data_IF_700771964540
#
_entry.id   IF_700771964540
#
_cell.length_a   1.000
_cell.length_b   1.000
_cell.length_c   1.000
_cell.angle_alpha   90.00
_cell.angle_beta   90.00
_cell.angle_gamma   90.00
#
_symmetry.space_group_name_H-M   'P 1'
#
loop_
_entity.id
_entity.type
_entity.pdbx_description
1 polymer ?
#
# COMPACT_ATOMS: atom_id res chain seq x y z
N UNK A 1 19.04 -53.03 17.70
CA UNK A 1 19.69 -51.54 17.73
C UNK A 1 19.65 -50.84 16.69
N UNK A 2 18.09 -49.73 16.98
CA UNK A 2 18.12 -48.58 15.88
C UNK A 2 19.13 -47.63 15.52
N UNK A 3 19.74 -48.00 14.46
CA UNK A 3 20.94 -47.13 14.18
C UNK A 3 20.05 -45.91 13.72
N UNK A 4 20.76 -44.92 14.32
CA UNK A 4 20.00 -43.37 14.39
C UNK A 4 20.76 -43.09 13.19
N UNK A 5 20.60 -42.54 11.80
CA UNK A 5 21.38 -42.43 10.08
C UNK A 5 21.46 -40.42 10.77
N UNK A 6 23.08 -40.16 10.83
CA UNK A 6 22.68 -38.83 10.76
C UNK A 6 21.88 -37.23 10.27
N UNK A 7 21.26 -37.03 10.66
CA UNK A 7 20.25 -35.92 9.97
C UNK A 7 20.77 -34.95 9.74
N UNK A 8 20.81 -34.31 7.99
CA UNK A 8 21.86 -34.08 7.35
C UNK A 8 21.60 -32.65 8.32
N UNK A 9 22.73 -31.99 8.47
CA UNK A 9 23.14 -30.44 8.97
C UNK A 9 22.08 -29.54 8.35
N UNK A 10 20.75 -29.31 9.09
CA UNK A 10 19.74 -28.21 8.42
C UNK A 10 20.53 -27.06 8.08
N UNK A 11 21.00 -26.52 6.80
CA UNK A 11 21.03 -24.88 6.73
C UNK A 11 20.28 -23.65 7.27
N UNK A 12 20.91 -23.43 7.99
CA UNK A 12 19.99 -22.47 8.71
C UNK A 12 20.40 -21.28 7.72
N UNK A 13 19.35 -20.73 7.11
CA UNK A 13 19.51 -19.78 5.73
C UNK A 13 20.06 -18.26 6.77
N UNK A 14 20.87 -18.09 6.75
CA UNK A 14 21.51 -16.56 7.54
C UNK A 14 20.43 -15.83 6.90
N UNK A 15 19.70 -14.50 7.92
CA UNK A 15 18.88 -13.30 7.09
C UNK A 15 19.80 -12.71 6.21
N UNK A 16 19.08 -12.54 4.89
CA UNK A 16 20.23 -12.07 3.74
C UNK A 16 20.13 -10.64 4.21
N UNK A 17 21.43 -9.70 4.14
CA UNK A 17 21.55 -8.53 4.52
C UNK A 17 20.85 -7.78 3.61
N UNK A 18 19.95 -6.41 4.16
CA UNK A 18 19.54 -5.72 3.05
C UNK A 18 20.40 -5.34 2.03
N UNK A 19 19.97 -6.31 0.71
CA UNK A 19 20.60 -6.08 -0.24
C UNK A 19 20.48 -4.83 -0.81
N UNK A 20 21.91 -4.21 -1.29
CA UNK A 20 21.65 -2.65 -1.73
C UNK A 20 20.70 -2.82 -3.12
N UNK A 21 19.74 -1.92 -2.96
CA UNK A 21 18.25 -1.51 -3.63
C UNK A 21 18.73 -1.71 -5.34
N UNK A 22 17.94 -2.52 -5.89
CA UNK A 22 18.71 -2.74 -7.37
C UNK A 22 18.08 -1.27 -7.90
N UNK A 23 19.09 -0.77 -8.87
CA UNK A 23 18.99 0.23 -9.78
C UNK A 23 17.31 0.24 -10.25
N UNK A 24 16.42 -0.69 -10.66
CA UNK A 24 15.30 -0.68 -10.88
C UNK A 24 14.34 -0.03 -9.50
N UNK A 25 14.69 -0.41 -8.57
CA UNK A 25 13.67 0.09 -7.28
C UNK A 25 14.58 1.54 -7.33
N UNK A 26 15.63 1.84 -7.09
CA UNK A 26 15.57 3.59 -7.39
C UNK A 26 15.13 4.26 -8.84
N UNK A 27 15.18 4.02 -9.46
CA UNK A 27 14.57 4.55 -10.86
C UNK A 27 13.14 4.47 -10.03
N UNK A 28 12.01 3.50 -9.79
CA UNK A 28 11.15 3.16 -9.43
C UNK A 28 10.70 4.13 -8.61
N UNK A 29 11.46 4.18 -7.14
CA UNK A 29 11.09 5.59 -6.16
C UNK A 29 11.35 6.99 -6.71
N UNK A 30 12.09 6.93 -7.57
CA UNK A 30 12.31 8.59 -8.12
C UNK A 30 11.12 9.03 -8.92
N UNK A 31 11.01 8.22 -10.01
CA UNK A 31 9.78 8.87 -10.83
C UNK A 31 8.20 8.82 -9.74
N UNK A 32 8.15 7.81 -8.72
CA UNK A 32 7.15 8.32 -8.05
C UNK A 32 7.08 8.74 -6.48
N UNK A 33 8.22 9.87 -6.77
CA UNK A 33 8.59 10.22 -5.57
C UNK A 33 7.61 11.15 -5.18
N UNK A 34 7.03 12.49 -6.20
CA UNK A 34 6.13 13.60 -6.00
C UNK A 34 4.49 12.05 -5.41
N UNK A 35 4.47 11.61 -5.32
CA UNK A 35 3.17 11.30 -4.65
C UNK A 35 3.42 10.44 -3.45
N UNK A 36 4.88 10.15 -2.68
CA UNK A 36 4.92 9.85 -1.80
C UNK A 36 5.46 10.49 -0.59
N UNK A 37 6.44 11.54 -1.57
CA UNK A 37 7.52 12.76 -0.42
C UNK A 37 6.47 13.71 0.42
N UNK A 38 6.73 13.74 1.59
CA UNK A 38 5.65 14.45 2.40
C UNK A 38 4.19 14.03 2.58
N UNK A 39 4.29 12.64 2.70
CA UNK A 39 2.83 11.78 2.63
C UNK A 39 2.93 10.62 3.81
N UNK A 40 2.12 10.46 4.94
CA UNK A 40 2.38 9.44 5.40
C UNK A 40 1.92 7.99 5.14
N UNK A 41 2.09 7.95 3.72
CA UNK A 41 1.88 6.61 3.01
C UNK A 41 3.13 6.14 2.96
N UNK A 42 4.09 4.62 3.54
CA UNK A 42 5.21 4.33 3.04
C UNK A 42 5.15 4.76 1.30
N UNK A 43 6.96 4.44 1.22
CA UNK A 43 7.17 4.71 -0.43
C UNK A 43 6.51 3.20 -0.86
N UNK A 44 6.20 3.30 -2.12
CA UNK A 44 5.69 3.09 -2.72
C UNK A 44 6.94 0.99 -3.50
N UNK A 45 6.33 0.27 -2.92
CA UNK A 45 7.12 -0.79 -2.87
C UNK A 45 6.99 -1.50 -4.72
N UNK A 46 7.82 -1.84 -5.35
CA UNK A 46 7.77 -3.10 -6.48
C UNK A 46 7.05 -4.24 -6.00
N UNK A 47 5.49 -4.12 -6.79
CA UNK A 47 5.19 -5.62 -6.59
C UNK A 47 5.57 -6.77 -6.79
N UNK A 48 6.42 -7.59 -5.77
CA UNK A 48 6.52 -8.57 -6.19
C UNK A 48 5.61 -9.81 -6.09
N UNK A 49 5.39 -11.06 -7.21
CA UNK A 49 4.42 -11.73 -7.20
C UNK A 49 4.83 -12.38 -5.85
N UNK A 50 3.40 -12.79 -5.41
CA UNK A 50 3.59 -13.25 -4.63
C UNK A 50 3.65 -14.83 -4.93
N UNK A 51 4.13 -15.98 -3.64
CA UNK A 51 4.51 -17.42 -4.40
C UNK A 51 3.31 -18.11 -4.19
N UNK A 52 3.09 -19.09 -5.22
CA UNK A 52 1.97 -20.09 -5.37
C UNK A 52 1.77 -20.85 -4.35
N UNK A 53 0.41 -20.74 -3.55
CA UNK A 53 0.37 -21.18 -2.72
C UNK A 53 -0.29 -22.92 -3.14
N UNK A 54 0.22 -23.70 -1.59
CA UNK A 54 0.43 -25.35 -1.89
C UNK A 54 -1.13 -25.57 -2.03
N UNK A 55 -1.53 -26.56 -2.37
CA UNK A 55 -2.74 -26.99 -2.65
C UNK A 55 -2.98 -27.57 -1.72
N UNK A 56 -2.91 -28.47 -0.31
CA UNK A 56 -3.19 -28.62 0.51
C UNK A 56 -3.17 -28.10 1.58
N UNK A 57 -3.83 -26.80 2.11
CA UNK A 57 -3.38 -25.60 2.94
C UNK A 57 -3.82 -26.37 4.19
N UNK A 58 -5.19 -26.65 4.59
CA UNK A 58 -6.11 -27.21 5.71
C UNK A 58 -6.76 -25.77 6.16
N UNK A 59 -7.53 -26.12 6.67
CA UNK A 59 -8.71 -25.29 7.57
C UNK A 59 -7.96 -24.38 8.05
N UNK A 60 -6.87 -24.52 8.87
CA UNK A 60 -6.61 -23.32 10.12
C UNK A 60 -5.42 -22.44 8.68
N UNK A 61 -4.76 -23.01 7.96
CA UNK A 61 -3.55 -22.44 6.86
C UNK A 61 -4.56 -21.34 5.87
N UNK A 62 -6.35 -21.54 5.79
CA UNK A 62 -6.60 -20.69 4.57
C UNK A 62 -7.37 -20.12 5.76
N UNK A 63 -7.55 -19.95 7.11
CA UNK A 63 -7.86 -18.91 8.13
C UNK A 63 -6.99 -17.42 7.83
N UNK A 64 -5.57 -18.43 7.76
CA UNK A 64 -4.54 -17.48 7.83
C UNK A 64 -4.45 -16.77 6.81
N UNK A 65 -4.42 -17.29 6.03
CA UNK A 65 -4.28 -15.96 4.33
C UNK A 65 -5.88 -15.62 3.72
N UNK A 66 -6.68 -16.25 4.26
CA UNK A 66 -8.14 -15.22 4.17
C UNK A 66 -7.82 -13.79 4.93
N UNK A 67 -7.29 -13.82 6.35
CA UNK A 67 -6.79 -13.49 7.41
C UNK A 67 -5.89 -12.02 6.68
N UNK A 68 -5.09 -12.01 6.39
CA UNK A 68 -3.95 -11.29 5.72
C UNK A 68 -4.45 -11.34 4.77
N UNK A 69 -4.77 -11.37 3.56
CA UNK A 69 -5.16 -10.85 2.30
C UNK A 69 -6.42 -10.07 2.59
N UNK A 70 -7.41 -9.88 3.60
CA UNK A 70 -8.71 -8.86 4.03
C UNK A 70 -7.28 -7.77 4.86
N UNK A 71 -6.79 -8.25 5.65
CA UNK A 71 -5.68 -6.77 6.28
C UNK A 71 -5.15 -6.26 4.82
N UNK A 72 -4.32 -7.35 4.18
CA UNK A 72 -3.69 -6.54 2.79
C UNK A 72 -4.59 -5.62 1.77
N UNK A 73 -5.74 -5.78 2.00
CA UNK A 73 -6.60 -5.12 1.19
C UNK A 73 -7.07 -4.38 2.25
N UNK A 74 -7.14 -3.99 3.06
CA UNK A 74 -7.60 -3.16 3.67
C UNK A 74 -6.06 -1.66 4.03
N UNK A 75 -4.83 -2.11 3.97
CA UNK A 75 -3.64 -1.40 3.75
C UNK A 75 -3.49 -1.07 2.98
N UNK A 76 -3.95 -1.62 1.77
CA UNK A 76 -3.96 -1.07 0.40
C UNK A 76 -5.02 -0.10 0.06
N UNK A 77 -6.37 -0.73 0.13
CA UNK A 77 -7.12 0.70 0.37
C UNK A 77 -6.94 1.81 1.11
N UNK A 78 -6.14 2.04 1.58
CA UNK A 78 -5.97 2.94 2.15
C UNK A 78 -4.35 4.05 2.16
N UNK A 79 -4.18 3.26 1.31
CA UNK A 79 -2.65 3.72 0.37
C UNK A 79 -2.87 4.24 -0.64
N UNK A 80 -3.79 3.57 -1.51
CA UNK A 80 -4.49 3.45 -2.62
C UNK A 80 -5.49 5.58 -2.93
N UNK A 81 -6.16 5.37 -1.83
CA UNK A 81 -6.78 6.51 -1.39
C UNK A 81 -5.77 7.70 -1.26
N UNK A 82 -4.64 7.68 -0.68
CA UNK A 82 -3.85 8.94 -0.43
C UNK A 82 -2.98 9.02 -1.37
N UNK A 83 -2.67 7.72 -2.30
CA UNK A 83 -2.19 8.37 -4.03
C UNK A 83 -3.40 9.05 -4.83
N UNK A 84 -4.51 8.77 -4.79
CA UNK A 84 -5.27 9.29 -5.57
C UNK A 84 -5.96 10.23 -5.28
N UNK A 85 -5.78 10.30 -3.68
CA UNK A 85 -6.22 11.92 -3.19
C UNK A 85 -4.89 12.85 -3.55
N UNK A 86 -3.14 11.95 -3.98
CA UNK A 86 -2.57 12.81 -4.29
C UNK A 86 -2.34 13.49 -5.82
N UNK A 87 -2.37 12.81 -6.54
CA UNK A 87 -2.89 13.12 -7.88
C UNK A 87 -4.07 14.05 -8.07
N UNK A 88 -4.89 14.12 -7.58
CA UNK A 88 -6.05 15.15 -7.58
C UNK A 88 -5.39 16.45 -6.82
N UNK A 89 -4.87 16.40 -5.80
CA UNK A 89 -4.43 18.08 -5.33
C UNK A 89 -3.05 18.16 -5.95
N UNK A 90 -2.17 17.48 -6.79
CA UNK A 90 -1.30 18.00 -7.50
C UNK A 90 -1.72 18.36 -8.47
N UNK A 91 -2.44 18.00 -9.15
CA UNK A 91 -3.49 18.63 -10.46
C UNK A 91 -3.62 19.98 -10.00
N UNK A 92 -4.95 20.18 -8.76
CA UNK A 92 -5.21 21.53 -8.53
C UNK A 92 -3.66 22.28 -8.57
N UNK A 93 -2.79 22.22 -7.48
CA UNK A 93 -1.58 22.76 -7.73
C UNK A 93 -1.10 23.34 -8.83
N UNK A 94 -0.81 22.46 -9.90
CA UNK A 94 -0.40 22.94 -11.42
C UNK A 94 -1.64 23.91 -11.55
N UNK A 95 -2.46 23.51 -12.09
CA UNK A 95 -3.47 24.79 -11.99
C UNK A 95 -3.82 26.00 -11.61
N UNK A 96 -2.98 25.80 -9.80
CA UNK A 96 -3.63 27.01 -9.49
C UNK A 96 -1.79 27.91 -10.00
N UNK A 97 -0.48 26.98 -9.69
CA UNK A 97 0.85 27.89 -11.00
C UNK A 97 0.45 28.49 -11.84
N UNK A 98 -0.26 27.62 -12.88
CA UNK A 98 -0.53 28.04 -13.51
C UNK A 98 -0.94 29.56 -14.17
N UNK A 99 -2.50 29.47 -13.37
CA UNK A 99 -3.22 30.53 -13.18
C UNK A 99 -2.69 31.38 -12.55
N UNK A 100 -1.72 31.36 -11.40
CA UNK A 100 -1.12 32.51 -10.55
C UNK A 100 -0.06 33.12 -12.08
N UNK A 101 0.81 32.29 -12.71
CA UNK A 101 1.26 32.81 -13.71
C UNK A 101 0.99 34.03 -14.75
N UNK A 102 -0.28 33.18 -14.72
CA UNK A 102 -1.08 34.23 -16.04
C UNK A 102 -1.18 35.30 -15.63
N UNK A 103 -1.89 35.29 -14.29
CA UNK A 103 -2.10 36.93 -13.39
C UNK A 103 -1.07 37.66 -13.43
N UNK A 104 0.00 37.12 -13.26
CA UNK A 104 1.34 37.78 -13.00
C UNK A 104 2.04 38.64 -14.65
N UNK A 105 1.16 38.61 -15.72
CA UNK A 105 1.26 38.96 -17.03
C UNK A 105 2.01 37.61 -18.42
N UNK A 106 1.64 36.20 -17.62
CA UNK A 106 2.49 35.26 -17.78
C UNK A 106 1.81 34.95 -19.55
N UNK A 107 1.50 33.50 -19.94
CA UNK A 107 1.11 33.13 -21.24
C UNK A 107 -0.56 33.32 -20.77
N UNK A 108 -1.64 33.09 -21.50
CA UNK A 108 -3.17 33.12 -21.19
C UNK A 108 -3.01 31.27 -20.80
N UNK A 109 -3.69 31.38 -19.39
CA UNK A 109 -4.30 30.32 -18.71
C UNK A 109 -5.47 28.95 -19.96
N UNK A 110 -4.89 28.38 -19.81
CA UNK A 110 -5.82 27.37 -20.83
C UNK A 110 -6.41 26.41 -19.99
N UNK A 111 -7.66 26.08 -19.70
CA UNK A 111 -8.37 25.59 -18.83
C UNK A 111 -8.23 23.82 -19.25
N UNK A 112 -7.93 24.00 -20.70
CA UNK A 112 -7.89 22.58 -21.26
C UNK A 112 -6.58 21.89 -20.93
N UNK A 113 -5.26 22.42 -21.02
CA UNK A 113 -3.88 22.04 -21.12
C UNK A 113 -3.80 21.64 -19.35
N UNK A 114 -4.25 22.93 -18.35
CA UNK A 114 -4.17 22.63 -16.88
C UNK A 114 -5.23 20.92 -16.61
N UNK A 115 -6.16 21.09 -17.36
CA UNK A 115 -7.12 20.05 -16.94
C UNK A 115 -6.87 18.42 -17.35
N UNK A 116 -5.85 18.57 -18.73
CA UNK A 116 -5.18 17.29 -19.62
C UNK A 116 -4.06 16.95 -18.01
N UNK A 117 -3.33 18.11 -17.86
CA UNK A 117 -1.92 17.86 -16.85
C UNK A 117 -2.94 17.65 -15.31
N UNK A 118 -3.67 17.69 -14.98
CA UNK A 118 -3.83 16.90 -14.02
C UNK A 118 -4.83 15.80 -14.22
N UNK A 119 -5.38 15.51 -15.10
CA UNK A 119 -5.93 14.49 -15.89
C UNK A 119 -4.61 13.08 -15.80
N UNK A 120 -3.75 13.83 -15.97
CA UNK A 120 -2.34 13.01 -16.34
C UNK A 120 -1.97 12.02 -14.56
N UNK A 121 -1.71 13.64 -13.57
CA UNK A 121 -1.45 13.18 -12.14
C UNK A 121 -2.43 12.41 -11.73
N UNK A 122 -3.47 12.13 -11.81
CA UNK A 122 -4.49 11.67 -11.53
C UNK A 122 -4.67 9.87 -11.78
N UNK A 123 -3.90 10.26 -13.21
CA UNK A 123 -3.93 8.22 -13.95
C UNK A 123 -2.67 7.75 -12.83
N UNK A 124 -1.59 9.20 -12.86
CA UNK A 124 -0.02 8.53 -12.54
C UNK A 124 -0.60 8.30 -10.81
N UNK A 125 -1.15 8.68 -10.30
CA UNK A 125 -1.47 8.29 -8.83
C UNK A 125 -2.94 6.84 -8.48
N UNK A 126 -3.31 7.03 -9.82
CA UNK A 126 -4.52 5.86 -9.96
C UNK A 126 -3.34 4.63 -10.21
N UNK A 127 -2.71 4.45 -11.37
CA UNK A 127 -1.84 3.47 -11.86
C UNK A 127 -1.07 3.01 -10.66
N UNK A 128 0.01 3.92 -9.72
CA UNK A 128 0.82 3.36 -8.43
C UNK A 128 -0.15 2.92 -7.20
N UNK A 129 -1.51 3.21 -7.44
CA UNK A 129 -1.78 2.67 -5.67
C UNK A 129 -2.42 0.98 -6.47
N UNK A 130 -2.81 1.24 -7.96
CA UNK A 130 -3.09 -0.50 -8.47
C UNK A 130 -1.34 -0.74 -8.43
N UNK A 131 -0.33 -0.83 -8.27
CA UNK A 131 0.58 -0.86 -8.70
C UNK A 131 1.38 -1.56 -7.34
N UNK A 132 1.27 -0.75 -5.97
CA UNK A 132 1.71 -0.84 -4.63
C UNK A 132 0.83 -1.89 -4.18
N UNK A 133 0.25 -3.04 -4.61
CA UNK A 133 -0.04 -3.21 -4.30
C UNK A 133 0.78 -5.04 -2.81
N UNK A 134 1.16 -4.67 -1.85
CA UNK A 134 1.93 -5.29 -0.76
C UNK A 134 1.28 -6.92 -0.78
N UNK A 135 3.09 -7.63 -0.80
CA UNK A 135 2.76 -8.88 -1.11
C UNK A 135 1.94 -10.14 0.49
N UNK A 136 2.02 -10.50 0.15
CA UNK A 136 1.42 -11.31 1.63
C UNK A 136 2.51 -11.77 2.36
N UNK A 137 3.83 -12.17 2.17
CA UNK A 137 4.60 -12.21 2.72
C UNK A 137 5.59 -10.78 3.72
N UNK A 138 5.78 -10.05 2.89
CA UNK A 138 5.59 -8.65 3.30
C UNK A 138 4.51 -8.27 4.42
N UNK A 139 3.23 -8.29 4.18
CA UNK A 139 2.32 -7.91 5.17
C UNK A 139 1.93 -9.02 6.51
N UNK A 140 2.66 -9.88 6.16
CA UNK A 140 2.76 -10.64 7.52
C UNK A 140 4.08 -10.45 8.34
N UNK A 141 5.32 -10.20 7.52
CA UNK A 141 6.49 -9.04 8.46
C UNK A 141 6.28 -8.05 9.08
N UNK A 142 5.30 -7.15 8.31
CA UNK A 142 5.45 -6.11 8.80
C UNK A 142 3.82 -6.24 10.24
N UNK A 143 2.95 -7.18 10.04
CA UNK A 143 2.29 -7.35 10.95
C UNK A 143 2.81 -8.13 12.45
N UNK A 144 3.88 -8.95 11.79
CA UNK A 144 5.02 -9.22 12.92
C UNK A 144 5.10 -8.16 13.94
N UNK A 145 6.17 -7.77 12.89
CA UNK A 145 7.16 -6.13 13.48
C UNK A 145 6.17 -5.40 14.78
N UNK A 146 4.91 -4.93 14.07
CA UNK A 146 4.30 -3.78 14.58
C UNK A 146 3.35 -4.34 15.59
N UNK A 147 2.86 -5.63 16.13
CA UNK A 147 2.73 -6.34 17.06
C UNK A 147 3.17 -7.09 17.97
N UNK A 148 4.24 -6.95 17.86
CA UNK A 148 5.36 -8.08 18.44
C UNK A 148 5.18 -9.77 18.14
N UNK A 149 4.71 -10.37 16.88
CA UNK A 149 4.17 -11.37 16.96
C UNK A 149 5.56 -12.45 17.37
N UNK A 150 6.81 -11.95 16.89
CA UNK A 150 8.34 -12.72 16.80
C UNK A 150 8.05 -13.56 15.79
N UNK A 151 7.94 -13.34 14.77
CA UNK A 151 7.85 -13.96 13.08
C UNK A 151 6.75 -14.77 13.40
N UNK A 152 5.75 -15.09 13.92
CA UNK A 152 5.19 -16.46 14.21
C UNK A 152 3.98 -15.98 12.87
N UNK A 153 4.01 -14.81 12.24
CA UNK A 153 3.02 -15.05 11.41
C UNK A 153 3.82 -15.47 9.65
N UNK A 154 4.83 -14.98 9.74
CA UNK A 154 6.09 -15.34 8.93
C UNK A 154 6.34 -16.95 8.78
N UNK A 155 6.81 -17.23 9.48
CA UNK A 155 7.13 -18.75 9.55
C UNK A 155 5.59 -19.53 9.50
N UNK A 156 4.55 -19.26 9.77
CA UNK A 156 3.32 -19.81 9.60
C UNK A 156 2.88 -19.79 7.73
N UNK A 157 3.61 -18.66 7.43
CA UNK A 157 3.09 -18.28 5.84
C UNK A 157 4.60 -19.64 5.26
N UNK A 158 5.36 -19.62 5.64
CA UNK A 158 6.68 -20.47 5.11
C UNK A 158 6.40 -21.58 5.55
N UNK A 159 5.30 -21.86 6.37
CA UNK A 159 5.59 -23.69 6.77
C UNK A 159 3.72 -23.92 5.90
N UNK A 160 3.32 -23.23 5.04
CA UNK A 160 1.79 -23.73 4.27
C UNK A 160 2.29 -24.74 4.00
N UNK A 161 0.80 -25.54 3.98
CA UNK A 161 1.06 -27.23 3.13
C UNK A 161 1.90 -27.94 4.32
N UNK A 162 2.79 -27.97 4.84
CA UNK A 162 3.53 -28.56 6.00
C UNK A 162 2.74 -28.99 6.88
N UNK A 163 2.56 -30.61 7.05
CA UNK A 163 2.39 -30.96 8.22
C UNK A 163 0.71 -30.91 8.10
N UNK A 164 0.09 -30.56 7.02
CA UNK A 164 -1.72 -31.14 7.06
C UNK A 164 -2.28 -32.40 7.56
N UNK A 165 -2.53 -32.62 8.71
CA UNK A 165 -3.17 -34.12 9.30
C UNK A 165 -3.83 -34.36 8.34
N UNK A 166 -4.18 -36.13 8.09
CA UNK A 166 -4.86 -36.65 7.21
C UNK A 166 -5.90 -36.88 8.31
N UNK A 167 -7.71 -36.78 7.79
CA UNK A 167 -8.55 -36.72 8.97
C UNK A 167 -8.26 -38.29 10.13
N UNK A 168 -8.74 -37.73 10.94
CA UNK A 168 -8.84 -38.53 12.37
C UNK A 168 -6.56 -38.81 12.60
N UNK A 169 -6.35 -38.63 12.03
CA UNK A 169 -4.70 -38.27 12.87
C UNK A 169 -4.31 -37.53 13.51
N UNK A 170 -3.16 -37.03 14.99
CA UNK A 170 -3.37 -36.43 15.63
C UNK A 170 -1.93 -35.24 15.30
N UNK A 171 -2.94 -33.66 15.23
CA UNK A 171 -2.48 -32.44 14.89
C UNK A 171 -0.88 -32.80 15.00
N UNK A 172 0.09 -32.47 13.88
CA UNK A 172 1.03 -32.12 14.19
C UNK A 172 1.21 -30.53 14.81
N UNK A 173 2.67 -30.67 15.63
CA UNK A 173 2.98 -29.21 16.21
C UNK A 173 2.80 -28.35 15.08
N UNK A 174 3.34 -27.97 14.21
CA UNK A 174 3.41 -27.16 13.16
C UNK A 174 1.52 -26.51 12.68
N UNK A 175 0.57 -27.99 13.06
CA UNK A 175 -0.37 -27.40 12.49
C UNK A 175 -0.91 -26.47 14.07
N UNK A 176 -0.49 -26.96 15.06
CA UNK A 176 -1.17 -26.30 15.88
C UNK A 176 -0.44 -24.75 16.24
N UNK A 177 0.58 -24.28 15.92
CA UNK A 177 1.49 -22.69 15.04
C UNK A 177 0.49 -22.17 14.54
N UNK A 178 0.53 -23.27 13.16
CA UNK A 178 -1.41 -22.68 12.35
C UNK A 178 -2.20 -21.82 12.89
N UNK A 179 -2.92 -22.61 14.08
CA UNK A 179 -3.69 -22.08 14.65
C UNK A 179 -3.97 -21.46 15.80
N UNK A 180 -2.91 -20.92 16.22
CA UNK A 180 -2.07 -19.99 16.89
C UNK A 180 -1.92 -18.61 15.95
N UNK A 181 -1.30 -18.58 15.30
CA UNK A 181 -1.20 -17.74 13.92
C UNK A 181 -2.74 -17.32 13.40
N UNK A 182 -3.55 -18.48 13.12
CA UNK A 182 -5.20 -18.05 13.22
C UNK A 182 -5.82 -16.79 14.20
N UNK A 183 -5.54 -17.60 15.03
CA UNK A 183 -5.95 -16.78 16.77
C UNK A 183 -5.12 -15.32 16.57
N UNK A 184 -4.21 -15.19 15.90
CA UNK A 184 -3.48 -13.69 15.79
C UNK A 184 -4.23 -12.87 15.32
N UNK A 185 -3.88 -13.54 13.88
CA UNK A 185 -5.34 -12.34 13.07
C UNK A 185 -6.40 -12.07 13.15
N UNK A 186 -7.22 -13.40 13.98
CA UNK A 186 -8.44 -13.03 14.13
C UNK A 186 -8.56 -12.02 15.19
N UNK A 187 -7.85 -11.78 16.31
CA UNK A 187 -7.67 -10.34 17.18
C UNK A 187 -7.26 -9.24 16.16
N UNK A 188 -6.13 -9.25 15.37
CA UNK A 188 -5.83 -8.35 14.49
C UNK A 188 -6.55 -7.79 14.09
N UNK A 189 -7.56 -8.44 13.13
CA UNK A 189 -8.67 -8.28 12.76
C UNK A 189 -10.12 -7.03 13.69
N UNK A 190 -9.65 -7.80 14.65
CA UNK A 190 -10.63 -6.74 15.89
C UNK A 190 -10.07 -4.97 16.02
N UNK A 191 -8.95 -5.23 15.78
CA UNK A 191 -7.87 -3.67 15.93
C UNK A 191 -8.48 -2.55 15.18
N UNK A 192 -8.56 -1.74 15.46
CA UNK A 192 -8.95 -0.29 15.02
C UNK A 192 -8.17 0.31 14.12
N UNK A 193 -7.03 -0.56 14.21
CA UNK A 193 -5.37 0.40 14.01
C UNK A 193 -5.80 -0.22 11.98
N UNK A 194 -6.11 -1.31 11.74
CA UNK A 194 -6.01 -2.38 10.76
C UNK A 194 -7.36 -1.57 9.65
N UNK A 195 -7.78 -1.18 10.41
CA UNK A 195 -9.30 0.00 9.44
C UNK A 195 -8.79 0.97 8.17
N UNK A 196 -9.37 1.26 7.10
CA UNK A 196 -9.16 2.03 6.52
C UNK A 196 -9.54 3.00 6.82
N UNK A 197 -8.16 3.62 6.93
CA UNK A 197 -8.32 5.25 7.70
C UNK A 197 -8.22 6.44 6.46
N UNK A 198 -9.14 7.46 6.81
CA UNK A 198 -9.06 8.37 5.49
C UNK A 198 -8.11 9.26 5.60
N UNK A 199 -7.84 9.46 4.34
CA UNK A 199 -6.64 10.37 4.08
C UNK A 199 -6.31 12.18 3.99
N UNK A 200 -6.77 12.21 5.98
CA UNK A 200 -7.71 13.26 6.18
C UNK A 200 -6.47 14.58 5.70
N UNK A 201 -5.18 14.52 5.61
CA UNK A 201 -4.33 15.76 4.80
C UNK A 201 -4.70 15.96 3.95
N UNK A 202 -4.55 14.81 2.94
CA UNK A 202 -4.68 15.02 1.51
C UNK A 202 -6.34 15.69 0.94
N UNK A 203 -6.97 15.50 1.62
CA UNK A 203 -8.35 15.85 1.66
C UNK A 203 -8.28 17.17 1.85
N UNK A 204 -7.54 17.85 2.73
CA UNK A 204 -7.84 18.88 3.38
C UNK A 204 -6.66 19.78 2.27
N UNK A 205 -5.94 18.98 2.02
CA UNK A 205 -5.34 20.19 0.91
C UNK A 205 -5.52 20.06 -0.43
N UNK A 206 -6.57 19.24 -0.78
CA UNK A 206 -7.71 19.46 -1.79
C UNK A 206 -8.62 20.40 -1.66
N UNK A 207 -9.13 20.53 -0.39
CA UNK A 207 -10.36 21.69 -0.26
C UNK A 207 -9.40 22.89 -0.30
N UNK A 208 -8.01 23.11 0.39
CA UNK A 208 -7.17 24.75 0.46
C UNK A 208 -6.61 25.03 -1.31
N UNK A 209 -6.38 23.77 -2.44
CA UNK A 209 -6.37 24.29 -3.49
C UNK A 209 -7.03 24.32 -4.54
N UNK A 210 -8.46 23.64 -4.14
CA UNK A 210 -9.87 24.25 -4.98
C UNK A 210 -9.87 25.56 -4.33
N UNK A 211 -9.74 26.23 -3.39
CA UNK A 211 -10.69 27.39 -2.90
C UNK A 211 -9.08 28.49 -2.85
N UNK A 212 -8.01 28.12 -3.34
CA UNK A 212 -7.11 28.99 -3.89
C UNK A 212 -7.46 29.21 -5.05
N UNK A 213 -7.74 28.31 -5.92
CA UNK A 213 -8.20 28.22 -7.41
C UNK A 213 -9.36 29.21 -7.82
N UNK A 214 -10.46 29.42 -6.66
CA UNK A 214 -11.28 29.83 -6.21
C UNK A 214 -10.96 31.40 -6.46
N UNK A 215 -10.13 31.35 -5.15
CA UNK A 215 -9.88 33.00 -5.57
C UNK A 215 -9.19 33.68 -7.01
N UNK A 216 -8.07 32.72 -7.41
CA UNK A 216 -7.25 33.19 -8.37
C UNK A 216 -8.44 33.38 -9.50
N UNK A 217 -9.17 32.54 -9.78
CA UNK A 217 -10.46 32.99 -10.84
C UNK A 217 -11.57 34.22 -10.57
N UNK A 218 -11.41 34.27 -9.32
CA UNK A 218 -12.07 35.57 -9.05
C UNK A 218 -11.10 36.86 -9.61
N UNK A 219 -9.97 36.63 -9.05
CA UNK A 219 -8.85 37.76 -9.30
C UNK A 219 -8.90 37.94 -10.61
N UNK A 220 -8.89 37.01 -11.50
CA UNK A 220 -9.16 36.92 -12.97
C UNK A 220 -10.28 37.62 -13.72
N UNK A 221 -10.91 37.62 -12.80
CA UNK A 221 -12.41 38.08 -13.09
C UNK A 221 -13.17 37.45 -13.70
N UNK A 222 -13.05 36.16 -13.45
CA UNK A 222 -14.29 35.11 -13.99
C UNK A 222 -15.17 35.30 -12.77
N UNK A 223 -16.25 35.85 -13.26
CA UNK A 223 -17.46 36.18 -12.75
C UNK A 223 -18.28 37.84 -12.34
N UNK A 224 -16.93 38.46 -12.99
CA UNK A 224 -17.21 39.71 -12.47
C UNK A 224 -18.45 41.01 -13.69
N UNK A 225 -18.81 40.01 -14.54
CA UNK A 225 -19.58 40.79 -15.41
C UNK A 225 -20.93 41.01 -14.72
N UNK A 226 -20.87 41.89 -14.64
CA UNK A 226 -22.38 42.99 -14.42
C UNK A 226 -23.37 42.97 -15.79
N UNK A 227 -24.39 42.90 -15.76
CA UNK A 227 -24.93 42.73 -17.00
C UNK A 227 -24.81 44.38 -17.13
N UNK A 228 -24.79 44.41 -18.29
CA UNK A 228 -25.20 45.89 -19.05
C UNK A 228 -26.32 46.40 -19.11
N UNK A 229 -26.23 47.64 -17.91
CA UNK A 229 -27.84 48.00 -17.41
C UNK A 229 -27.74 49.60 -18.96
#
# INVERSE_FOLDING_TARGET
MQSTLPQPARRVALPALPGTPSAREHLWRTCWRPYWTWSDAPAPELATADAPLPEQIGLAGQAVITGIDRIRRNLWLSHAAVYICRGIWLGLLVAAALMLIDLLGGPVFNPQAAGGLGALLLVGGAILAALSKPGRRRTAQMLDRSCQLHERLATALDDLGVGVPEPGVRAPLVYLQMADAANAVAMLRADHRLRPALPVRELALIVIFALLLTVLAFARGLGGGLPAL
#
